data_IF_441620058535
#
_entry.id   IF_441620058535
#
_cell.length_a   1.000
_cell.length_b   1.000
_cell.length_c   1.000
_cell.angle_alpha   90.00
_cell.angle_beta   90.00
_cell.angle_gamma   90.00
#
_symmetry.space_group_name_H-M   'P 1'
#
loop_
_entity.id
_entity.type
_entity.pdbx_description
1 polymer ?
#
# COMPACT_ATOMS: atom_id res chain seq x y z
N UNK A 1 -3.58 4.05 26.23
CA UNK A 1 -3.88 3.36 24.75
C UNK A 1 -2.30 3.25 24.54
N UNK A 2 -2.14 1.71 24.25
CA UNK A 2 -0.40 1.42 23.56
C UNK A 2 -0.71 1.90 21.85
N UNK A 3 0.90 2.11 22.03
CA UNK A 3 0.88 2.47 20.48
C UNK A 3 1.32 1.24 19.36
N UNK A 4 0.35 1.45 18.28
CA UNK A 4 0.94 0.05 17.78
C UNK A 4 2.26 -0.16 17.16
N UNK A 5 3.18 -1.50 16.37
CA UNK A 5 4.19 -1.36 15.88
C UNK A 5 3.69 -1.86 14.38
N UNK A 6 2.92 -1.71 13.94
CA UNK A 6 1.53 -1.67 12.74
C UNK A 6 2.05 -0.64 11.66
N UNK A 7 2.43 -0.61 10.68
CA UNK A 7 2.53 0.49 9.94
C UNK A 7 1.25 -0.03 8.70
N UNK A 8 0.13 0.63 8.47
CA UNK A 8 -0.68 1.08 7.92
C UNK A 8 -0.59 2.02 6.30
N UNK A 9 -1.13 0.86 5.36
CA UNK A 9 -0.74 1.94 4.01
C UNK A 9 -2.08 2.29 3.20
N UNK A 10 -2.37 3.36 2.99
CA UNK A 10 -3.29 3.81 2.05
C UNK A 10 -3.41 4.36 1.00
N UNK A 11 -4.06 4.00 -0.31
CA UNK A 11 -3.35 3.95 -1.69
C UNK A 11 -5.10 4.98 -2.26
N UNK A 12 -5.13 6.03 -2.54
CA UNK A 12 -6.10 6.45 -3.23
C UNK A 12 -5.43 7.09 -4.59
N UNK A 13 -6.23 6.36 -5.53
CA UNK A 13 -6.03 6.85 -7.23
C UNK A 13 -7.17 6.63 -7.83
N UNK A 14 -6.15 7.22 -9.37
CA UNK A 14 -7.53 7.41 -10.64
C UNK A 14 -6.87 6.33 -11.13
N UNK A 15 -7.73 5.28 -12.26
CA UNK A 15 -7.40 4.26 -13.08
C UNK A 15 -7.71 5.24 -14.55
N UNK A 16 -6.43 4.68 -15.29
CA UNK A 16 -6.87 5.79 -16.48
C UNK A 16 -8.09 5.21 -17.02
N UNK A 17 -8.68 5.81 -18.23
CA UNK A 17 -10.07 5.18 -19.08
C UNK A 17 -9.44 3.89 -19.72
N UNK A 18 -10.20 3.16 -19.48
CA UNK A 18 -10.23 2.20 -20.42
C UNK A 18 -9.21 1.08 -20.19
N UNK A 19 -8.87 1.31 -18.79
CA UNK A 19 -7.33 0.52 -18.05
C UNK A 19 -8.03 -0.38 -16.86
N UNK A 20 -9.63 -0.46 -16.45
CA UNK A 20 -9.57 -0.93 -15.00
C UNK A 20 -9.61 -2.52 -14.99
N UNK A 21 -10.21 -2.76 -16.07
CA UNK A 21 -10.21 -4.43 -16.20
C UNK A 21 -8.44 -5.08 -16.17
N UNK A 22 -7.82 -4.47 -17.16
CA UNK A 22 -6.31 -4.92 -17.11
C UNK A 22 -5.59 -4.83 -15.64
N UNK A 23 -5.94 -3.30 -14.98
CA UNK A 23 -5.11 -3.37 -13.67
C UNK A 23 -5.96 -4.32 -12.54
N UNK A 24 -7.06 -4.86 -12.85
CA UNK A 24 -8.07 -5.28 -11.78
C UNK A 24 -7.48 -6.68 -12.12
N UNK A 25 -6.81 -7.59 -13.60
CA UNK A 25 -6.60 -8.31 -13.98
C UNK A 25 -4.86 -8.51 -13.02
N UNK A 26 -3.98 -7.38 -13.07
CA UNK A 26 -2.91 -7.15 -12.82
C UNK A 26 -2.56 -7.72 -11.35
N UNK A 27 -3.77 -6.62 -10.47
CA UNK A 27 -3.72 -6.26 -9.11
C UNK A 27 -3.82 -8.29 -8.66
N UNK A 28 -5.01 -8.20 -9.01
CA UNK A 28 -4.77 -9.86 -8.51
C UNK A 28 -3.77 -11.19 -8.72
N UNK A 29 -3.17 -10.43 -9.69
CA UNK A 29 -2.11 -11.56 -9.94
C UNK A 29 -0.98 -11.31 -9.04
N UNK A 30 -0.51 -9.67 -8.64
CA UNK A 30 -0.06 -9.03 -7.47
C UNK A 30 -0.13 -10.02 -6.89
N UNK A 31 -1.66 -9.66 -6.02
CA UNK A 31 -1.77 -10.46 -5.02
C UNK A 31 -1.36 -11.62 -4.41
N UNK A 32 -1.51 -12.53 -5.53
CA UNK A 32 -0.71 -13.93 -5.49
C UNK A 32 0.69 -14.20 -4.94
N UNK A 33 1.52 -13.13 -5.72
CA UNK A 33 3.12 -12.59 -5.45
C UNK A 33 3.01 -12.33 -4.04
N UNK A 34 2.46 -11.19 -3.82
CA UNK A 34 2.47 -10.60 -2.46
C UNK A 34 2.10 -11.46 -1.26
N UNK A 35 1.11 -12.64 -1.43
CA UNK A 35 0.66 -12.98 -0.86
C UNK A 35 1.89 -14.36 -0.43
N UNK A 36 2.84 -14.61 -1.60
CA UNK A 36 3.44 -15.89 -1.58
C UNK A 36 4.56 -15.02 -1.12
N UNK A 37 5.03 -13.95 -1.32
CA UNK A 37 6.26 -12.98 -0.62
C UNK A 37 6.23 -12.89 1.21
N UNK A 38 4.96 -12.79 1.61
CA UNK A 38 4.74 -13.10 3.06
C UNK A 38 4.85 -11.72 3.74
N UNK A 39 5.49 -10.53 3.13
CA UNK A 39 5.60 -9.17 4.12
C UNK A 39 4.47 -8.43 4.44
N UNK A 40 3.09 -8.70 3.49
CA UNK A 40 2.13 -7.81 4.14
C UNK A 40 1.15 -8.86 4.65
N UNK A 41 0.76 -8.16 6.10
CA UNK A 41 -0.59 -8.48 6.60
C UNK A 41 -2.05 -8.93 5.93
N UNK A 42 -2.29 -7.77 5.29
CA UNK A 42 -2.80 -7.36 4.30
C UNK A 42 -2.89 -6.94 3.38
N UNK A 43 -3.69 -7.02 2.13
CA UNK A 43 -3.08 -6.46 1.17
C UNK A 43 -4.01 -6.14 -0.40
N UNK A 44 -5.14 -5.42 0.12
CA UNK A 44 -6.36 -5.28 -0.48
C UNK A 44 -6.31 -4.08 -1.44
N UNK A 45 -6.98 -4.18 -2.67
CA UNK A 45 -7.33 -3.30 -3.43
C UNK A 45 -8.52 -3.22 -3.62
N UNK A 46 -9.47 -1.94 -4.01
CA UNK A 46 -10.85 -1.91 -5.16
C UNK A 46 -10.78 -0.63 -6.28
N UNK A 47 -11.76 -0.96 -7.15
CA UNK A 47 -11.68 -0.24 -8.44
C UNK A 47 -13.34 0.22 -8.31
N UNK A 48 -13.51 1.36 -8.41
CA UNK A 48 -14.95 1.34 -8.22
C UNK A 48 -15.57 1.92 -9.91
N UNK A 49 -16.96 2.00 -10.05
CA UNK A 49 -16.99 2.05 -11.24
C UNK A 49 -16.96 3.51 -12.12
N UNK A 50 -16.44 4.79 -11.25
CA UNK A 50 -16.15 5.56 -12.00
C UNK A 50 -14.40 6.08 -12.16
N UNK A 51 -13.93 4.81 -11.51
CA UNK A 51 -12.26 4.55 -12.11
C UNK A 51 -11.66 5.02 -11.28
N UNK A 52 -12.28 4.75 -9.72
CA UNK A 52 -11.65 5.29 -9.00
C UNK A 52 -10.78 3.98 -8.19
N UNK A 53 -9.39 4.32 -7.40
CA UNK A 53 -8.68 3.02 -7.11
C UNK A 53 -8.29 3.76 -5.18
N UNK A 54 -8.51 2.40 -4.35
CA UNK A 54 -8.42 2.64 -3.09
C UNK A 54 -7.41 1.12 -3.08
N UNK A 55 -6.37 0.86 -2.69
CA UNK A 55 -5.45 -0.07 -2.08
C UNK A 55 -5.11 0.03 -0.57
N UNK A 56 -5.06 -0.73 0.43
CA UNK A 56 -5.04 -0.87 1.74
C UNK A 56 -4.26 -2.38 1.55
N UNK A 57 -2.82 -1.42 2.54
CA UNK A 57 -1.80 -1.98 3.07
C UNK A 57 -1.71 -2.39 4.76
N UNK A 58 -1.31 -3.59 5.09
CA UNK A 58 -0.91 -3.65 6.77
C UNK A 58 0.20 -4.74 6.65
N UNK A 59 1.35 -4.27 7.14
CA UNK A 59 2.79 -4.75 7.29
C UNK A 59 3.08 -4.64 9.00
N UNK A 60 3.11 -5.54 9.72
CA UNK A 60 3.54 -6.18 11.01
C UNK A 60 4.88 -5.09 11.54
N UNK A 61 5.89 -4.84 10.38
CA UNK A 61 6.81 -3.64 10.75
C UNK A 61 7.46 -3.28 9.61
N UNK A 62 8.49 -2.18 9.57
CA UNK A 62 8.99 -1.17 8.67
C UNK A 62 9.42 -2.06 7.73
N UNK A 63 10.13 -3.18 8.77
CA UNK A 63 11.23 -4.39 7.62
C UNK A 63 10.07 -4.59 6.38
N UNK A 64 8.99 -5.14 6.96
CA UNK A 64 8.51 -6.19 6.30
C UNK A 64 7.49 -5.22 5.47
N UNK A 65 7.20 -3.80 5.76
CA UNK A 65 7.05 -2.95 4.50
C UNK A 65 8.34 -2.67 3.34
N UNK A 66 9.57 -2.23 4.17
CA UNK A 66 10.59 -2.65 3.02
C UNK A 66 10.88 -3.47 2.02
N UNK A 67 10.40 -4.85 2.70
CA UNK A 67 10.71 -6.12 1.83
C UNK A 67 9.32 -5.87 0.75
N UNK A 68 8.17 -5.56 1.03
CA UNK A 68 7.23 -5.59 -0.22
C UNK A 68 7.88 -4.58 -0.97
N UNK A 69 8.31 -3.40 -1.03
CA UNK A 69 8.45 -2.44 -1.61
C UNK A 69 9.22 -2.76 -3.05
N UNK A 70 10.83 -3.83 -2.13
CA UNK A 70 11.87 -3.91 -2.82
C UNK A 70 11.11 -5.72 -3.72
N UNK A 71 10.53 -6.21 -3.61
CA UNK A 71 9.93 -7.66 -3.12
C UNK A 71 9.14 -7.34 -4.39
N UNK A 72 8.27 -6.67 -4.47
CA UNK A 72 6.64 -6.53 -5.48
C UNK A 72 6.72 -4.85 -6.20
N UNK A 73 6.57 -3.71 -5.28
CA UNK A 73 6.59 -2.28 -5.52
C UNK A 73 7.67 -2.19 -6.82
N UNK A 74 8.86 -1.95 -6.45
CA UNK A 74 10.36 -1.39 -7.20
C UNK A 74 10.11 -2.41 -8.55
N UNK A 75 9.65 -3.62 -8.53
CA UNK A 75 9.72 -4.61 -9.80
C UNK A 75 8.54 -4.57 -10.64
N UNK A 76 7.34 -3.75 -10.01
CA UNK A 76 6.27 -4.11 -10.74
C UNK A 76 5.40 -2.23 -10.87
N UNK A 77 5.97 -1.30 -10.05
CA UNK A 77 5.39 0.24 -10.26
C UNK A 77 5.41 0.54 -11.55
N UNK A 78 6.02 0.38 -12.44
CA UNK A 78 6.08 1.07 -13.77
C UNK A 78 4.51 0.57 -14.87
N UNK A 79 5.17 -0.84 -14.60
CA UNK A 79 3.15 -1.41 -15.17
C UNK A 79 2.14 -0.62 -14.78
N UNK A 80 2.02 -0.69 -13.29
CA UNK A 80 1.24 -0.02 -12.12
C UNK A 80 0.48 0.93 -12.59
N UNK A 81 1.85 2.21 -13.12
CA UNK A 81 1.62 3.56 -13.51
C UNK A 81 1.16 3.82 -14.62
N UNK A 82 1.43 2.76 -15.68
CA UNK A 82 0.31 2.91 -17.05
C UNK A 82 -1.21 2.59 -16.91
N UNK A 83 -1.11 2.43 -15.93
CA UNK A 83 -2.71 1.87 -15.94
C UNK A 83 -3.33 2.83 -15.03
N UNK A 84 -2.68 3.51 -13.92
CA UNK A 84 -3.58 4.25 -12.74
C UNK A 84 -2.00 5.72 -12.46
N UNK A 85 -3.17 6.02 -11.96
CA UNK A 85 -2.20 7.30 -11.06
C UNK A 85 -2.40 7.38 -9.61
N UNK A 86 -1.35 7.44 -8.81
CA UNK A 86 -1.84 7.82 -7.04
C UNK A 86 -2.15 9.30 -7.07
N UNK A 87 -2.76 9.36 -5.94
CA UNK A 87 -3.27 10.92 -5.98
C UNK A 87 -3.02 10.93 -4.54
N UNK A 88 -3.06 10.25 -3.39
CA UNK A 88 -2.72 9.94 -2.06
C UNK A 88 -2.36 9.01 -1.23
N UNK A 89 -1.16 8.89 -0.82
CA UNK A 89 -0.80 7.88 -0.44
C UNK A 89 -0.62 8.42 1.56
N UNK A 90 -1.21 7.33 2.13
CA UNK A 90 -1.17 7.66 3.60
C UNK A 90 -1.17 6.48 4.31
N UNK A 91 0.35 6.78 5.32
CA UNK A 91 0.74 6.14 6.12
C UNK A 91 0.53 6.19 7.79
N UNK A 92 0.71 4.89 8.28
CA UNK A 92 -0.33 5.54 9.50
C UNK A 92 0.97 4.48 10.42
N UNK A 93 1.77 5.01 11.43
CA UNK A 93 2.31 4.16 12.75
C UNK A 93 4.03 4.92 12.90
N UNK A 94 4.75 3.84 13.44
CA UNK A 94 5.64 4.04 13.89
C UNK A 94 6.89 4.26 12.29
N UNK A 95 6.67 4.93 11.70
CA UNK A 95 8.05 4.78 10.43
C UNK A 95 9.18 5.50 10.65
N UNK A 96 10.35 4.26 10.33
CA UNK A 96 11.54 4.33 11.22
C UNK A 96 12.36 5.53 9.71
N UNK A 97 13.19 6.31 9.92
CA UNK A 97 14.23 7.28 9.47
C UNK A 97 14.15 6.92 8.53
N UNK A 98 14.93 5.07 7.68
CA UNK A 98 15.09 4.82 6.76
C UNK A 98 14.13 4.45 5.59
N UNK A 99 12.92 4.35 6.61
CA UNK A 99 11.92 4.55 5.55
C UNK A 99 11.45 5.87 5.26
N UNK A 100 11.32 6.45 6.02
CA UNK A 100 11.66 7.98 5.83
C UNK A 100 12.24 8.77 4.19
N UNK A 101 13.74 8.11 4.51
CA UNK A 101 14.18 8.55 3.80
C UNK A 101 13.82 7.93 2.00
N UNK A 102 13.82 7.04 2.27
CA UNK A 102 13.26 5.79 1.10
C UNK A 102 12.35 6.56 0.55
N UNK A 103 10.89 6.88 1.22
CA UNK A 103 9.67 7.83 0.79
C UNK A 103 9.92 9.01 0.28
N UNK A 104 11.26 9.76 0.39
CA UNK A 104 11.68 10.85 -0.38
C UNK A 104 11.81 10.61 -1.79
N UNK A 105 12.28 9.35 -1.97
CA UNK A 105 12.77 8.84 -3.36
C UNK A 105 11.16 8.14 -4.29
N UNK A 106 10.32 8.56 -3.75
CA UNK A 106 8.86 7.69 -4.36
C UNK A 106 8.39 8.56 -5.38
N UNK A 107 8.11 8.27 -6.85
CA UNK A 107 7.24 9.40 -7.15
C UNK A 107 5.88 9.86 -6.86
N UNK A 108 5.68 9.95 -5.78
CA UNK A 108 4.51 10.07 -5.01
C UNK A 108 5.03 10.60 -3.53
N UNK A 109 3.77 11.92 -2.93
CA UNK A 109 3.96 12.13 -1.71
C UNK A 109 3.55 11.32 -0.86
N UNK A 110 4.01 11.34 0.40
CA UNK A 110 3.17 10.91 1.65
C UNK A 110 3.42 11.25 2.59
N UNK A 111 1.65 10.97 3.20
CA UNK A 111 1.03 11.89 4.49
C UNK A 111 1.74 11.10 5.64
N UNK A 112 2.32 11.28 6.05
CA UNK A 112 2.61 10.65 7.28
C UNK A 112 2.02 10.75 8.82
N UNK A 113 1.39 9.88 9.33
CA UNK A 113 0.81 9.96 10.86
C UNK A 113 1.23 8.87 11.97
N UNK A 114 2.26 9.68 12.37
CA UNK A 114 3.27 9.29 13.50
C UNK A 114 2.88 8.08 14.30
N UNK A 115 1.73 8.07 14.51
CA UNK A 115 1.14 7.10 15.62
C UNK A 115 -0.08 6.55 15.55
N UNK A 116 0.11 5.20 15.32
CA UNK A 116 -1.14 3.91 15.26
C UNK A 116 -1.18 3.58 16.83
N UNK A 117 -2.42 3.85 17.25
CA UNK A 117 -2.71 3.49 18.61
C UNK A 117 -3.63 2.04 17.72
N UNK A 118 -3.56 1.10 18.96
CA UNK A 118 -3.76 -0.17 18.64
C UNK A 118 -5.11 -0.42 19.80
N UNK A 119 -5.97 0.23 18.64
CA UNK A 119 -7.55 -0.22 19.10
C UNK A 119 -8.62 -0.94 18.13
N UNK A 120 -7.50 -2.33 18.02
CA UNK A 120 -8.79 -3.13 17.46
C UNK A 120 -9.66 -3.56 17.81
N UNK A 121 -10.75 -2.99 17.87
CA UNK A 121 -11.86 -2.90 18.92
C UNK A 121 -12.84 -4.10 17.41
N UNK A 122 -14.18 -4.80 18.01
CA UNK A 122 -14.72 -5.62 17.18
C UNK A 122 -14.30 -7.13 16.89
N UNK A 123 -14.29 -7.58 15.76
CA UNK A 123 -14.53 -9.20 15.24
C UNK A 123 -12.81 -9.10 14.47
N UNK A 124 -12.64 -8.01 13.84
CA UNK A 124 -11.25 -8.10 13.51
C UNK A 124 -10.02 -7.71 13.87
N UNK A 125 -9.72 -8.71 14.97
CA UNK A 125 -8.77 -8.25 15.78
C UNK A 125 -7.05 -8.97 15.46
#
# INVERSE_FOLDING_TARGET
>A
MAKSDLIHVQVEGNVFEGKSDELAKFLENGGKAVDSQGHADLWQWSISSDNKLIINEIFRSNEAWLGHIKGWFQQNGDEVFKMCGFERVQVCGPVSDDMKEMAKEMPFPFELYDHLHDGRFGKLK
#
